data_IF_013463341468
#
_entry.id   IF_013463341468
#
_cell.length_a   1.000
_cell.length_b   1.000
_cell.length_c   1.000
_cell.angle_alpha   90.00
_cell.angle_beta   90.00
_cell.angle_gamma   90.00
#
_symmetry.space_group_name_H-M   'P 1'
#
loop_
_entity.id
_entity.type
_entity.pdbx_description
1 polymer ?
#
# COMPACT_ATOMS: atom_id res chain seq x y z
N UNK A 1 8.96 -1.60 17.79
CA UNK A 1 8.25 -3.05 17.91
C UNK A 1 7.71 -3.65 18.98
N UNK A 2 6.59 -4.32 18.42
CA UNK A 2 5.66 -4.87 19.97
C UNK A 2 6.66 -5.61 20.46
N UNK A 3 6.78 -6.40 21.46
CA UNK A 3 7.09 -8.05 22.02
C UNK A 3 6.98 -9.47 21.35
N UNK A 4 6.24 -8.96 20.01
CA UNK A 4 6.15 -9.77 18.60
C UNK A 4 7.19 -9.64 17.89
N UNK A 5 7.70 -8.98 17.85
CA UNK A 5 8.32 -8.19 16.53
C UNK A 5 7.66 -7.91 15.15
N UNK A 6 6.50 -7.60 15.73
CA UNK A 6 5.24 -7.34 14.38
C UNK A 6 5.22 -5.59 14.68
N UNK A 7 5.29 -5.03 13.86
CA UNK A 7 4.95 -4.12 13.58
C UNK A 7 3.45 -3.86 13.07
N UNK A 8 2.69 -3.36 14.76
CA UNK A 8 1.41 -3.08 14.65
C UNK A 8 1.36 -1.67 14.30
N UNK A 9 0.72 -1.33 13.54
CA UNK A 9 0.06 0.38 13.61
C UNK A 9 -1.15 0.32 14.86
N UNK A 10 -0.55 1.75 15.66
CA UNK A 10 -1.38 1.77 17.20
C UNK A 10 -2.44 2.90 16.46
N UNK A 11 -3.36 2.06 15.99
CA UNK A 11 -4.74 2.79 15.61
C UNK A 11 -5.75 1.41 15.61
N UNK A 12 -6.78 1.65 16.18
CA UNK A 12 -7.81 0.90 16.40
C UNK A 12 -8.15 0.04 15.18
N UNK A 13 -8.90 -0.97 14.85
CA UNK A 13 -9.42 -1.89 14.04
C UNK A 13 -10.59 -0.81 13.39
N UNK A 14 -10.45 -0.73 11.79
CA UNK A 14 -11.90 -0.50 11.29
C UNK A 14 -12.09 1.17 11.75
N UNK A 15 -10.99 2.04 11.93
CA UNK A 15 -10.90 3.15 12.60
C UNK A 15 -11.06 4.51 11.37
N UNK A 16 -10.00 4.30 10.43
CA UNK A 16 -9.77 5.19 9.56
C UNK A 16 -10.15 4.99 8.01
N UNK A 17 -10.73 6.04 7.58
CA UNK A 17 -11.06 5.79 5.81
C UNK A 17 -10.30 5.83 4.48
N UNK A 18 -9.43 6.40 5.20
CA UNK A 18 -8.10 6.60 3.78
C UNK A 18 -6.86 6.28 4.92
N UNK A 19 -5.96 5.52 3.88
CA UNK A 19 -4.51 5.38 3.71
C UNK A 19 -3.95 5.87 2.68
N UNK A 20 -2.76 6.21 2.73
CA UNK A 20 -2.00 6.79 1.67
C UNK A 20 -0.42 6.28 1.99
N UNK A 21 0.23 4.92 0.98
CA UNK A 21 1.12 4.58 0.96
C UNK A 21 2.15 5.29 -0.33
N UNK A 22 2.50 6.24 -0.11
CA UNK A 22 3.51 7.18 -0.67
C UNK A 22 5.03 7.26 -0.64
N UNK A 23 5.62 6.02 -1.47
CA UNK A 23 6.70 6.25 -1.39
C UNK A 23 7.54 5.15 -0.32
N UNK A 24 6.63 4.12 0.39
CA UNK A 24 7.18 3.29 1.36
C UNK A 24 7.07 1.88 0.65
N UNK A 25 6.60 1.13 -0.11
CA UNK A 25 7.02 0.19 -0.39
C UNK A 25 7.73 -0.55 -1.57
N UNK A 26 9.06 0.25 -1.19
CA UNK A 26 10.41 0.57 -1.82
C UNK A 26 11.12 -0.98 -1.12
N UNK A 27 12.03 -1.25 -1.87
CA UNK A 27 12.84 -2.21 -1.28
C UNK A 27 14.05 -1.49 -0.25
N UNK A 28 13.88 -0.29 0.19
CA UNK A 28 14.85 -0.17 1.53
C UNK A 28 14.03 0.16 2.73
N UNK A 29 12.57 -0.40 2.16
CA UNK A 29 11.64 -0.51 3.95
C UNK A 29 11.50 -1.88 4.12
N UNK A 30 11.14 -2.27 3.04
CA UNK A 30 10.37 -3.62 2.93
C UNK A 30 11.42 -4.58 2.17
N UNK A 31 12.35 -4.94 1.78
CA UNK A 31 13.29 -5.39 1.27
C UNK A 31 12.61 -7.64 0.92
N UNK A 32 11.66 -7.40 1.96
CA UNK A 32 10.65 -8.80 1.42
C UNK A 32 9.54 -8.70 1.26
N UNK A 33 8.75 -9.23 0.87
CA UNK A 33 7.59 -9.50 0.21
C UNK A 33 6.61 -9.61 1.87
N UNK A 34 6.88 -10.70 2.56
CA UNK A 34 6.60 -10.79 3.46
C UNK A 34 6.07 -9.48 4.24
N UNK A 35 7.46 -8.70 4.44
CA UNK A 35 7.16 -7.74 5.20
C UNK A 35 6.30 -6.63 4.51
N UNK A 36 6.18 -6.39 3.16
CA UNK A 36 5.16 -6.02 2.33
C UNK A 36 3.70 -6.21 2.97
N UNK A 37 3.41 -7.40 2.70
CA UNK A 37 2.72 -8.49 3.27
C UNK A 37 1.73 -7.57 4.70
N UNK A 38 2.79 -7.97 5.60
CA UNK A 38 2.59 -7.46 6.66
C UNK A 38 2.13 -6.00 7.11
N UNK A 39 2.17 -5.03 6.36
CA UNK A 39 1.86 -3.70 6.29
C UNK A 39 0.91 -3.62 5.79
N UNK A 40 0.42 -4.52 4.44
CA UNK A 40 -0.79 -4.47 4.03
C UNK A 40 -2.23 -5.09 4.90
N UNK A 41 -1.74 -6.35 5.80
CA UNK A 41 -2.26 -6.84 6.25
C UNK A 41 -2.81 -5.12 7.74
N UNK A 42 -1.84 -4.99 8.29
CA UNK A 42 -2.34 -3.77 9.41
C UNK A 42 -2.88 -2.49 8.97
N UNK A 43 -2.97 -2.43 7.20
CA UNK A 43 -3.49 -1.28 6.71
C UNK A 43 -5.00 -2.08 6.72
N UNK A 44 -4.60 -3.34 6.03
CA UNK A 44 -6.74 -3.47 6.21
C UNK A 44 -7.34 -3.61 7.35
N UNK A 45 -6.64 -3.93 8.29
CA UNK A 45 -7.14 -4.24 9.69
C UNK A 45 -7.95 -2.54 10.26
N UNK A 46 -7.03 -1.66 10.38
CA UNK A 46 -7.02 -0.35 10.25
C UNK A 46 -8.36 0.39 9.54
N UNK A 47 -8.33 0.03 8.55
CA UNK A 47 -9.40 0.80 7.12
C UNK A 47 -10.76 0.23 7.54
N UNK A 48 -11.72 1.05 7.23
CA UNK A 48 -12.96 0.53 7.53
C UNK A 48 -13.66 0.28 6.28
N UNK A 49 -14.55 -0.74 6.46
CA UNK A 49 -15.12 -1.65 5.63
C UNK A 49 -15.49 -0.59 4.16
N UNK A 50 -14.48 -0.79 2.57
CA UNK A 50 -14.91 0.28 1.85
C UNK A 50 -13.73 1.54 1.81
N UNK A 51 -13.13 1.06 3.06
CA UNK A 51 -11.87 2.20 2.99
C UNK A 51 -11.08 2.41 1.77
N UNK A 52 -10.27 3.80 1.65
CA UNK A 52 -9.80 3.80 0.76
C UNK A 52 -8.21 3.23 0.98
N UNK A 53 -7.14 2.41 -0.01
CA UNK A 53 -5.90 2.69 0.09
C UNK A 53 -5.19 3.16 -1.02
N UNK A 54 -4.62 4.62 -1.02
CA UNK A 54 -4.32 4.90 -2.20
C UNK A 54 -2.63 4.38 -2.34
N UNK A 55 -2.25 4.38 -3.31
CA UNK A 55 -0.40 4.06 -3.21
C UNK A 55 -0.10 5.13 -4.64
N UNK A 56 1.00 5.42 -3.87
CA UNK A 56 2.00 6.09 -5.28
C UNK A 56 3.42 5.31 -5.21
N UNK A 57 3.85 4.32 -6.04
CA UNK A 57 4.79 3.76 -5.57
C UNK A 57 6.13 4.02 -6.66
N UNK A 58 7.15 4.99 -5.97
CA UNK A 58 8.00 5.55 -6.53
C UNK A 58 9.25 4.56 -6.20
N UNK A 59 10.51 4.76 -7.05
CA UNK A 59 11.47 3.91 -7.11
C UNK A 59 11.40 2.77 -7.22
N UNK A 60 10.45 1.90 -8.08
CA UNK A 60 10.24 0.63 -8.25
C UNK A 60 11.49 0.18 -9.58
N UNK A 61 12.57 0.51 -9.37
CA UNK A 61 13.77 0.32 -10.16
C UNK A 61 14.87 -0.76 -10.28
N UNK A 62 14.76 -2.21 -11.14
CA UNK A 62 15.91 -3.06 -10.46
C UNK A 62 17.21 -2.69 -10.41
N UNK A 63 17.55 -3.74 -9.65
CA UNK A 63 17.88 -4.88 -9.29
C UNK A 63 17.20 -5.47 -8.26
N UNK A 64 17.00 -4.55 -7.47
CA UNK A 64 16.38 -5.03 -6.02
C UNK A 64 14.78 -4.61 -5.89
N UNK A 65 14.36 -3.53 -6.58
CA UNK A 65 12.81 -3.29 -6.06
C UNK A 65 11.75 -4.12 -7.03
N UNK A 66 10.74 -4.24 -5.78
CA UNK A 66 9.67 -4.92 -6.36
C UNK A 66 9.24 -4.39 -7.79
N UNK A 67 8.36 -4.85 -9.04
CA UNK A 67 7.55 -4.55 -9.95
C UNK A 67 6.30 -4.25 -9.39
N UNK A 68 6.35 -2.91 -10.24
CA UNK A 68 4.38 -2.60 -9.89
C UNK A 68 3.87 -3.45 -9.75
N UNK A 69 3.58 -4.30 -11.32
CA UNK A 69 2.89 -5.90 -11.44
C UNK A 69 3.03 -6.60 -9.92
N UNK A 70 4.14 -6.84 -9.66
CA UNK A 70 4.21 -7.95 -7.99
C UNK A 70 3.79 -6.93 -7.02
N UNK A 71 3.68 -5.45 -6.50
CA UNK A 71 3.10 -4.34 -5.76
C UNK A 71 1.57 -4.73 -5.81
N UNK A 72 0.92 -4.69 -7.17
CA UNK A 72 -0.02 -4.45 -7.49
C UNK A 72 -1.14 -5.99 -7.24
N UNK A 73 -0.61 -7.25 -7.47
CA UNK A 73 -0.86 -8.52 -7.22
C UNK A 73 -0.84 -8.64 -5.31
N UNK A 74 0.06 -8.32 -4.93
CA UNK A 74 0.34 -8.13 -3.24
C UNK A 74 -0.98 -7.61 -2.42
N UNK A 75 -1.10 -6.34 -3.09
CA UNK A 75 -2.40 -5.95 -2.91
C UNK A 75 -3.44 -6.03 -2.71
N UNK A 76 -3.91 -6.75 -3.83
CA UNK A 76 -5.46 -7.58 -4.20
C UNK A 76 -5.03 -8.85 -3.82
N UNK A 77 -3.92 -9.47 -3.34
CA UNK A 77 -3.70 -10.61 -2.80
C UNK A 77 -4.02 -10.37 -0.94
N UNK A 78 -4.12 -8.83 -0.54
CA UNK A 78 -4.44 -8.82 0.54
C UNK A 78 -5.64 -8.20 1.00
N UNK A 79 -6.58 -8.70 0.24
CA UNK A 79 -8.14 -8.73 0.41
C UNK A 79 -8.62 -6.49 -0.28
N UNK A 80 -7.41 -6.42 -1.23
CA UNK A 80 -7.97 -5.33 -1.71
C UNK A 80 -8.93 -5.43 -3.24
N UNK A 81 -9.12 -4.47 -3.93
CA UNK A 81 -9.51 -4.06 -4.98
C UNK A 81 -9.11 -3.41 -5.66
N UNK A 82 -8.64 -3.15 -7.34
CA UNK A 82 -8.82 -1.45 -7.58
C UNK A 82 -9.59 -0.93 -7.72
N UNK A 83 -9.87 0.27 -7.75
CA UNK A 83 -10.69 0.87 -8.00
C UNK A 83 -10.61 2.13 -9.42
N UNK A 84 -9.57 2.69 -9.09
CA UNK A 84 -8.69 3.84 -10.43
C UNK A 84 -7.48 3.90 -10.28
N UNK A 85 -6.77 4.10 -11.76
CA UNK A 85 -5.73 4.16 -11.63
C UNK A 85 -5.48 5.59 -12.28
N UNK A 86 -4.19 6.48 -12.08
CA UNK A 86 -4.36 8.04 -12.22
C UNK A 86 -2.90 8.28 -12.96
N UNK A 87 -2.87 7.85 -13.98
CA UNK A 87 -0.90 7.96 -14.91
C UNK A 87 -1.09 9.94 -15.32
N UNK A 88 0.82 10.01 -15.33
CA UNK A 88 0.95 10.94 -15.68
C UNK A 88 1.13 12.21 -14.78
N UNK A 89 0.46 11.82 -13.45
CA UNK A 89 0.26 13.00 -12.32
C UNK A 89 1.65 13.37 -12.24
N UNK A 90 1.36 15.12 -12.14
CA UNK A 90 2.21 15.92 -11.32
C UNK A 90 3.13 15.96 -10.18
N UNK A 91 4.05 14.76 -9.97
CA UNK A 91 4.45 14.97 -8.82
C UNK A 91 5.35 15.47 -8.66
N UNK A 92 6.06 16.17 -7.04
CA UNK A 92 7.43 16.33 -6.31
C UNK A 92 7.98 15.16 -5.69
N UNK A 93 8.86 14.71 -5.86
CA UNK A 93 9.94 13.87 -5.34
C UNK A 93 11.31 14.19 -5.42
N UNK A 94 11.71 13.83 -4.44
CA UNK A 94 13.42 13.98 -4.39
C UNK A 94 13.81 15.75 -5.11
N UNK A 95 12.95 16.75 -4.49
CA UNK A 95 13.44 17.64 -5.13
C UNK A 95 13.28 17.92 -7.14
N UNK A 96 12.78 17.16 -7.26
CA UNK A 96 12.15 17.04 -8.70
C UNK A 96 11.16 16.71 -8.71
N UNK A 97 10.63 17.19 -9.82
CA UNK A 97 9.06 17.44 -10.97
C UNK A 97 8.92 16.09 -11.63
N UNK A 98 8.38 15.28 -11.06
CA UNK A 98 7.75 14.18 -11.89
C UNK A 98 6.90 13.17 -12.64
N UNK A 99 6.23 12.68 -13.33
CA UNK A 99 5.49 12.14 -13.85
C UNK A 99 5.37 10.94 -13.02
N UNK A 100 3.68 10.61 -12.31
CA UNK A 100 3.69 9.85 -11.27
C UNK A 100 2.66 9.07 -11.80
N UNK A 101 2.26 7.51 -11.04
CA UNK A 101 1.29 7.05 -11.42
C UNK A 101 0.54 6.50 -9.41
N UNK A 102 -0.76 7.09 -9.64
CA UNK A 102 -1.43 6.89 -8.24
C UNK A 102 -2.58 6.06 -8.71
N UNK A 103 -2.36 4.63 -7.53
CA UNK A 103 -3.33 3.51 -8.04
C UNK A 103 -4.71 3.28 -6.54
N UNK A 104 -5.58 3.78 -6.83
CA UNK A 104 -6.56 3.39 -5.77
C UNK A 104 -7.44 2.33 -5.49
N UNK A 105 -6.93 1.59 -4.34
CA UNK A 105 -7.73 0.48 -4.12
C UNK A 105 -8.88 0.07 -2.81
N UNK A 106 -9.86 0.01 -3.03
CA UNK A 106 -11.08 -0.51 -1.61
C UNK A 106 -11.07 -1.83 -0.64
N UNK A 107 -10.75 -1.48 0.49
CA UNK A 107 -10.81 -2.62 1.05
C UNK A 107 -12.43 -3.50 0.69
N UNK A 108 -11.56 -4.91 0.17
CA UNK A 108 -13.08 -6.00 0.01
C UNK A 108 -13.85 -6.06 1.65
N UNK A 109 -15.44 -5.48 1.25
CA UNK A 109 -16.33 -5.86 2.33
C UNK A 109 -16.01 -7.60 2.16
N UNK A 110 -15.52 -8.11 3.55
CA UNK A 110 -16.33 -9.91 3.77
C UNK A 110 -17.53 -9.65 3.97
N UNK A 111 -18.35 -10.15 2.86
CA UNK A 111 -20.07 -10.58 3.15
C UNK A 111 -20.11 -11.62 3.66
N UNK A 112 -19.93 -12.14 5.10
CA UNK A 112 -20.17 -13.47 5.47
C UNK A 112 -21.60 -13.39 5.33
N UNK A 113 -21.75 -14.62 4.44
CA UNK A 113 -23.43 -14.75 4.25
C UNK A 113 -23.61 -16.11 5.17
#
# INVERSE_FOLDING_TARGET
LDPTGKSQIRLDDESVDVVLLYDVLHYYYFPKEDERRQLLREVYRVLKPNGLLSVYPTHLEPPNEPKLDDVKREIEESDFYKEDEYNGMVMVHDDNVEKGTIINFRKREITTG
#
